data_IF_688038327599
#
_entry.id   IF_688038327599
#
_cell.length_a   1.000
_cell.length_b   1.000
_cell.length_c   1.000
_cell.angle_alpha   90.00
_cell.angle_beta   90.00
_cell.angle_gamma   90.00
#
_symmetry.space_group_name_H-M   'P 1'
#
loop_
_entity.id
_entity.type
_entity.pdbx_description
1 polymer ?
#
# COMPACT_ATOMS: atom_id res chain seq x y z
N UNK A 1 4.37 20.65 30.67
CA UNK A 1 3.04 20.33 29.70
C UNK A 1 1.82 19.59 30.90
N UNK A 2 0.56 20.32 30.93
CA UNK A 2 -0.03 19.66 31.44
C UNK A 2 -1.32 19.06 30.64
N UNK A 3 -1.74 17.79 31.61
CA UNK A 3 -2.41 16.84 30.58
C UNK A 3 -4.41 18.19 30.30
N UNK A 4 -4.86 17.89 29.35
CA UNK A 4 -5.59 18.45 29.11
C UNK A 4 -6.93 18.18 30.20
N UNK A 5 -7.89 19.13 30.63
CA UNK A 5 -8.84 19.01 31.67
C UNK A 5 -10.22 18.31 31.00
N UNK A 6 -10.25 17.70 31.83
CA UNK A 6 -11.75 16.49 31.08
C UNK A 6 -12.75 17.22 30.48
N UNK A 7 -13.04 18.14 30.26
CA UNK A 7 -13.91 18.72 28.85
C UNK A 7 -13.46 18.91 27.76
N UNK A 8 -11.91 19.29 27.39
CA UNK A 8 -11.40 19.92 25.99
C UNK A 8 -11.36 19.06 25.13
N UNK A 9 -11.27 19.24 24.01
CA UNK A 9 -10.79 18.39 23.11
C UNK A 9 -9.43 17.87 23.04
N UNK A 10 -9.42 16.51 23.01
CA UNK A 10 -7.68 15.90 22.99
C UNK A 10 -7.23 16.34 21.86
N UNK A 11 -6.02 17.01 22.31
CA UNK A 11 -4.90 17.38 20.84
C UNK A 11 -4.28 16.01 20.22
N UNK A 12 -3.69 16.50 18.96
CA UNK A 12 -3.18 15.69 18.81
C UNK A 12 -1.74 15.00 19.12
N UNK A 13 -1.24 16.29 19.60
CA UNK A 13 -0.12 16.02 21.21
C UNK A 13 -0.56 14.70 22.20
N UNK A 14 -1.61 15.33 22.54
CA UNK A 14 -2.35 14.46 23.53
C UNK A 14 -2.43 12.75 23.27
N UNK A 15 -2.97 12.47 22.15
CA UNK A 15 -3.06 11.39 21.28
C UNK A 15 -1.57 10.56 21.23
N UNK A 16 -0.83 11.30 20.65
CA UNK A 16 0.39 10.70 20.68
C UNK A 16 0.67 10.18 22.17
N UNK A 17 1.10 10.94 23.02
CA UNK A 17 1.29 11.04 24.10
C UNK A 17 0.14 9.60 24.89
N UNK A 18 -0.66 9.37 24.85
CA UNK A 18 -1.49 8.26 25.02
C UNK A 18 -1.17 7.44 24.32
N UNK A 19 -0.98 7.20 23.05
CA UNK A 19 -0.85 6.17 22.65
C UNK A 19 0.89 5.52 22.66
N UNK A 20 1.42 6.41 23.02
CA UNK A 20 3.17 5.94 23.25
C UNK A 20 2.90 5.52 24.66
N UNK A 21 2.16 6.14 25.76
CA UNK A 21 1.61 5.44 26.98
C UNK A 21 1.35 4.12 27.17
N UNK A 22 0.35 3.76 26.32
CA UNK A 22 -0.24 2.24 26.07
C UNK A 22 0.60 1.33 25.46
N UNK A 23 1.45 1.89 24.32
CA UNK A 23 2.34 1.00 23.58
C UNK A 23 3.41 0.98 24.67
N UNK A 24 3.69 1.52 25.63
CA UNK A 24 4.45 1.56 26.79
C UNK A 24 4.07 0.49 28.04
N UNK A 25 2.79 0.41 28.03
CA UNK A 25 2.55 -0.77 29.24
C UNK A 25 2.23 -1.81 28.51
N UNK A 26 1.53 -2.02 27.24
CA UNK A 26 1.40 -3.32 26.07
C UNK A 26 2.91 -3.95 26.60
N UNK A 27 3.68 -3.32 26.47
CA UNK A 27 5.17 -4.22 25.87
C UNK A 27 5.28 -4.67 26.95
N UNK A 28 4.83 -4.64 28.32
CA UNK A 28 5.04 -6.17 29.14
C UNK A 28 4.28 -6.87 28.73
N UNK A 29 3.24 -7.33 27.98
CA UNK A 29 2.92 -8.27 27.20
C UNK A 29 3.21 -8.86 26.63
N UNK A 30 3.58 -7.80 25.80
CA UNK A 30 4.04 -8.09 24.32
C UNK A 30 5.73 -7.36 24.37
N UNK A 31 6.89 -8.15 23.97
CA UNK A 31 8.31 -7.48 24.23
C UNK A 31 8.69 -7.04 23.10
N UNK A 32 7.97 -7.32 22.12
CA UNK A 32 8.35 -7.06 20.68
C UNK A 32 7.68 -5.23 20.33
N UNK A 33 6.91 -4.87 21.21
CA UNK A 33 6.04 -3.34 21.06
C UNK A 33 7.35 -2.87 21.68
N UNK A 34 8.28 -3.07 22.45
CA UNK A 34 9.72 -2.09 23.19
C UNK A 34 10.86 -1.75 21.78
N UNK A 35 10.47 -2.17 21.07
CA UNK A 35 11.50 -1.85 19.72
C UNK A 35 10.44 -1.17 18.52
N UNK A 36 9.30 -1.47 18.68
CA UNK A 36 8.45 -0.78 17.44
C UNK A 36 8.16 0.74 17.87
N UNK A 37 7.68 1.63 16.73
CA UNK A 37 7.55 3.01 16.64
C UNK A 37 6.27 2.70 16.60
N UNK A 38 5.10 2.45 17.44
CA UNK A 38 3.95 2.51 17.78
C UNK A 38 3.12 4.16 17.68
N UNK A 39 2.40 4.67 16.57
CA UNK A 39 1.56 6.15 16.02
C UNK A 39 0.38 5.48 15.52
N UNK A 40 -0.10 6.41 15.91
CA UNK A 40 -1.59 7.11 15.37
C UNK A 40 -2.12 6.34 14.02
N UNK A 41 -0.84 6.66 13.47
CA UNK A 41 -0.74 6.68 11.75
C UNK A 41 0.07 5.03 11.78
N UNK A 42 1.01 4.54 12.38
CA UNK A 42 0.57 3.03 12.51
C UNK A 42 -0.70 2.20 12.53
N UNK A 43 -1.42 2.36 13.66
CA UNK A 43 -2.22 1.72 14.19
C UNK A 43 -3.31 1.70 13.30
N UNK A 44 -3.29 3.31 12.27
CA UNK A 44 -4.50 2.97 10.92
C UNK A 44 -3.46 2.43 9.48
N UNK A 45 -2.67 2.37 9.91
CA UNK A 45 -1.90 1.78 8.18
C UNK A 45 -1.63 -0.03 8.68
N UNK A 46 -1.87 -0.58 9.75
CA UNK A 46 -2.29 -1.75 9.81
C UNK A 46 -3.04 -2.47 9.68
N UNK A 47 -4.29 -1.99 9.70
CA UNK A 47 -5.99 -3.11 9.29
C UNK A 47 -5.58 -2.52 7.11
N UNK A 48 -5.36 -1.23 7.25
CA UNK A 48 -5.23 -1.37 5.37
C UNK A 48 -4.04 -2.31 4.56
N UNK A 49 -2.84 -2.48 5.13
CA UNK A 49 -2.12 -3.73 4.65
C UNK A 49 -2.43 -4.94 4.77
N UNK A 50 -3.16 -5.46 6.15
CA UNK A 50 -3.87 -6.31 6.30
C UNK A 50 -4.88 -6.84 5.48
N UNK A 51 -5.79 -5.76 4.89
CA UNK A 51 -6.67 -6.15 3.88
C UNK A 51 -6.35 -6.03 2.70
N UNK A 52 -5.27 -5.25 2.20
CA UNK A 52 -4.30 -5.19 1.16
C UNK A 52 -3.68 -6.95 0.88
N UNK A 53 -3.20 -7.52 1.55
CA UNK A 53 -2.85 -8.93 1.58
C UNK A 53 -3.78 -10.01 1.86
N UNK A 54 -4.73 -9.44 2.10
CA UNK A 54 -5.80 -10.67 1.85
C UNK A 54 -6.72 -10.69 0.60
N UNK A 55 -5.81 -9.34 0.05
CA UNK A 55 -6.64 -9.59 -1.78
C UNK A 55 -7.62 -8.43 -2.29
N UNK A 56 -8.42 -8.33 -0.39
CA UNK A 56 -9.46 -6.69 -0.77
C UNK A 56 -8.82 -5.89 -1.93
N UNK A 57 -9.73 -5.58 -2.46
CA UNK A 57 -9.27 -4.10 -3.75
C UNK A 57 -9.23 -3.40 -2.65
N UNK A 58 -8.15 -2.25 -4.10
CA UNK A 58 -7.37 -0.64 -3.01
C UNK A 58 -8.29 0.50 -2.68
N UNK A 59 -9.64 -0.03 -4.08
CA UNK A 59 -11.02 1.69 -3.63
C UNK A 59 -11.61 0.95 -2.40
N UNK A 60 -11.82 -0.44 -2.43
CA UNK A 60 -12.30 -0.84 -0.92
C UNK A 60 -11.81 -0.58 -0.39
N UNK A 61 -10.42 -0.36 0.01
CA UNK A 61 -9.68 -0.10 1.25
C UNK A 61 -9.82 1.28 1.43
N UNK A 62 -9.50 2.11 0.26
CA UNK A 62 -9.74 3.87 0.33
C UNK A 62 -10.91 3.96 0.60
N UNK A 63 -12.00 3.61 0.45
CA UNK A 63 -13.31 3.75 1.03
C UNK A 63 -13.63 3.60 2.23
N UNK A 64 -13.01 2.40 2.63
CA UNK A 64 -13.29 1.89 4.00
C UNK A 64 -11.88 2.82 5.35
N UNK A 65 -10.90 3.64 4.33
CA UNK A 65 -10.41 4.39 5.40
C UNK A 65 -10.81 5.90 5.02
N UNK A 66 -11.79 5.89 4.16
CA UNK A 66 -12.15 7.41 3.65
C UNK A 66 -11.34 8.75 3.50
N UNK A 67 -10.33 7.54 2.66
CA UNK A 67 -9.33 8.81 1.78
C UNK A 67 -10.11 9.58 0.53
N UNK A 68 -9.89 10.84 0.57
CA UNK A 68 -10.08 11.69 -0.73
C UNK A 68 -9.62 11.40 -1.73
N UNK A 69 -7.92 10.87 -1.60
CA UNK A 69 -7.47 10.80 -2.39
C UNK A 69 -6.41 9.45 -2.33
N UNK A 70 -6.17 8.99 -3.99
CA UNK A 70 -5.28 7.39 -3.83
C UNK A 70 -3.85 7.62 -3.48
N UNK A 71 -3.37 8.78 -3.45
CA UNK A 71 -1.90 8.53 -3.28
C UNK A 71 -1.44 7.97 -2.11
N UNK A 72 -2.55 8.60 -0.60
CA UNK A 72 -2.36 7.85 0.45
C UNK A 72 -2.58 6.76 0.41
N UNK A 73 -3.80 5.47 -0.31
CA UNK A 73 -3.59 4.29 -0.51
C UNK A 73 -2.44 3.62 -1.20
N UNK A 74 -1.98 4.11 -2.20
CA UNK A 74 -0.80 3.67 -2.99
C UNK A 74 0.48 3.70 -2.16
N UNK A 75 0.30 4.10 -1.08
CA UNK A 75 1.66 3.41 -0.30
C UNK A 75 1.67 2.07 0.19
N UNK A 76 0.37 1.73 0.63
CA UNK A 76 -0.02 0.52 0.87
C UNK A 76 0.34 -0.66 -0.45
N UNK A 77 0.05 -0.77 -1.45
CA UNK A 77 0.92 -1.25 -2.74
C UNK A 77 1.83 -1.64 -2.87
N UNK A 78 2.61 0.15 -2.37
CA UNK A 78 4.19 0.02 -2.60
C UNK A 78 4.60 -0.92 -1.69
N UNK A 79 3.97 -0.84 -0.22
CA UNK A 79 5.06 -1.47 0.99
C UNK A 79 4.69 -3.40 0.54
N UNK A 80 4.01 -3.51 -0.45
CA UNK A 80 3.63 -5.21 -0.07
C UNK A 80 4.78 -5.80 -1.40
N UNK A 81 6.00 -6.21 -0.81
CA UNK A 81 6.43 -7.10 -2.07
C UNK A 81 6.37 -8.27 -3.06
N UNK A 82 4.97 -8.82 -1.72
CA UNK A 82 4.83 -9.78 -2.24
C UNK A 82 3.86 -9.76 -3.49
N UNK A 83 2.89 -8.88 -3.15
CA UNK A 83 1.57 -8.23 -4.15
C UNK A 83 2.92 -7.62 -5.95
N UNK A 84 3.49 -7.08 -5.62
CA UNK A 84 4.76 -6.64 -6.64
C UNK A 84 5.01 -7.72 -7.27
N UNK A 85 5.79 -8.60 -6.79
CA UNK A 85 6.07 -10.07 -7.04
C UNK A 85 5.06 -10.86 -8.03
N UNK A 86 3.41 -11.31 -7.35
CA UNK A 86 2.95 -11.64 -8.00
C UNK A 86 2.33 -10.95 -9.59
N UNK A 87 2.66 -9.30 -8.89
CA UNK A 87 1.84 -8.65 -10.26
C UNK A 87 3.04 -8.42 -11.39
N UNK A 88 4.53 -8.60 -10.88
CA UNK A 88 5.51 -9.25 -12.21
C UNK A 88 5.10 -10.58 -12.77
N UNK A 89 5.08 -11.50 -11.91
CA UNK A 89 4.67 -12.92 -12.56
C UNK A 89 3.55 -12.99 -13.45
N UNK A 90 2.90 -12.06 -13.26
CA UNK A 90 1.41 -11.55 -14.14
C UNK A 90 2.07 -11.05 -15.61
N UNK A 91 2.73 -10.41 -15.45
CA UNK A 91 3.45 -9.26 -16.76
C UNK A 91 4.92 -9.93 -16.97
N UNK A 92 5.04 -11.15 -16.89
CA UNK A 92 5.85 -12.21 -17.67
C UNK A 92 5.98 -12.29 -19.36
N UNK A 93 6.10 -10.88 -20.13
CA UNK A 93 6.18 -10.74 -21.32
C UNK A 93 6.84 -11.87 -22.03
N UNK A 94 6.06 -12.64 -22.86
CA UNK A 94 6.49 -13.46 -23.31
C UNK A 94 7.92 -12.86 -24.47
N UNK A 95 9.61 -13.35 -24.06
CA UNK A 95 10.61 -13.10 -24.87
C UNK A 95 10.19 -11.99 -26.14
N UNK A 96 10.92 -11.01 -26.19
CA UNK A 96 10.56 -10.22 -27.63
C UNK A 96 11.44 -10.45 -28.63
N UNK A 97 11.64 -12.21 -28.18
CA UNK A 97 12.39 -12.52 -29.58
C UNK A 97 11.31 -13.23 -30.60
N UNK A 98 10.28 -13.31 -30.72
CA UNK A 98 9.30 -14.33 -31.26
C UNK A 98 8.61 -13.28 -32.18
N UNK A 99 8.31 -11.88 -31.37
CA UNK A 99 7.59 -11.02 -32.27
C UNK A 99 7.91 -10.57 -33.52
N UNK A 100 9.47 -10.31 -33.57
CA UNK A 100 10.20 -9.42 -34.49
C UNK A 100 10.14 -10.73 -36.25
N UNK A 101 10.23 -11.77 -35.94
CA UNK A 101 9.94 -12.74 -36.82
C UNK A 101 8.37 -12.69 -37.69
N UNK A 102 7.71 -12.47 -37.59
CA UNK A 102 5.88 -12.85 -37.48
C UNK A 102 5.66 -11.67 -38.55
N UNK A 103 6.10 -10.58 -37.92
CA UNK A 103 5.83 -8.93 -38.88
C UNK A 103 6.31 -8.76 -40.35
N UNK A 104 7.62 -9.06 -40.40
CA UNK A 104 8.52 -9.34 -41.53
C UNK A 104 7.76 -10.03 -42.38
N UNK A 105 7.19 -11.00 -42.17
CA UNK A 105 7.07 -12.12 -43.48
C UNK A 105 5.44 -11.64 -43.84
N UNK A 106 4.65 -11.05 -43.00
CA UNK A 106 3.27 -10.56 -43.88
C UNK A 106 3.46 -9.71 -44.74
N UNK A 107 3.48 -10.40 -46.17
CA UNK A 107 3.47 -9.76 -47.37
C UNK A 107 2.33 -8.50 -47.64
N UNK A 108 1.30 -8.94 -46.52
CA UNK A 108 0.13 -7.97 -47.14
C UNK A 108 0.38 -6.82 -46.41
N UNK A 109 0.79 -7.05 -45.41
CA UNK A 109 1.53 -5.44 -43.87
C UNK A 109 2.10 -4.95 -44.39
N UNK A 110 3.49 -5.45 -45.20
CA UNK A 110 4.10 -4.67 -46.17
C UNK A 110 4.54 -4.27 -47.46
N UNK A 111 2.96 -4.57 -47.66
CA UNK A 111 2.10 -3.78 -49.46
C UNK A 111 1.76 -2.54 -48.18
N UNK A 112 0.97 -3.04 -47.57
CA UNK A 112 0.28 -1.87 -46.45
C UNK A 112 0.86 -0.53 -46.35
N UNK A 113 1.94 -0.50 -45.57
CA UNK A 113 2.95 0.15 -45.17
C UNK A 113 3.63 1.31 -46.48
N UNK A 114 4.36 0.55 -47.82
CA UNK A 114 4.49 0.98 -48.75
C UNK A 114 3.81 1.93 -49.82
N UNK A 115 2.44 1.96 -49.18
CA UNK A 115 1.36 2.72 -49.70
C UNK A 115 1.02 4.02 -48.76
N UNK A 116 1.22 4.21 -47.74
CA UNK A 116 1.45 5.30 -46.90
C UNK A 116 2.60 6.00 -47.30
#
# INVERSE_FOLDING_TARGET
MSPPRRTQPITRFGIRTLVKRYALKGSHRVPSLRTKQVSAHTIRHTPAVHLLRAGVDINTIRAWLGHVSLHTTNIYAEVDLEMKAKALAHCEIPSLEQTSRLWHNNRGLMAFLRTL
#
